data_IF_263821529231
#
_entry.id   IF_263821529231
#
_cell.length_a   1.000
_cell.length_b   1.000
_cell.length_c   1.000
_cell.angle_alpha   90.00
_cell.angle_beta   90.00
_cell.angle_gamma   90.00
#
_symmetry.space_group_name_H-M   'P 1'
#
loop_
_entity.id
_entity.type
_entity.pdbx_description
1 polymer ?
#
# COMPACT_ATOMS: atom_id res chain seq x y z
N UNK A 1 8.74 9.31 -9.15
CA UNK A 1 8.14 8.12 -8.89
C UNK A 1 6.93 8.45 -7.92
N UNK A 2 6.05 7.09 -8.21
CA UNK A 2 4.77 6.92 -7.17
C UNK A 2 4.68 5.82 -5.89
N UNK A 3 4.15 6.68 -5.19
CA UNK A 3 4.40 5.74 -3.67
C UNK A 3 2.90 5.96 -3.31
N UNK A 4 2.73 4.41 -2.87
CA UNK A 4 1.45 4.35 -1.99
C UNK A 4 1.97 4.26 -0.55
N UNK A 5 1.51 4.74 0.63
CA UNK A 5 1.55 4.59 1.75
C UNK A 5 -0.06 3.80 1.97
N UNK A 6 0.13 2.70 2.80
CA UNK A 6 -0.56 1.87 3.32
C UNK A 6 -0.95 1.93 4.26
N UNK A 7 -2.30 2.76 4.72
CA UNK A 7 -2.48 3.43 5.99
C UNK A 7 -3.83 3.13 6.23
N UNK A 8 -4.27 2.80 7.55
CA UNK A 8 -5.90 2.71 7.65
C UNK A 8 -6.42 4.88 8.02
N UNK A 9 -5.40 5.28 8.22
CA UNK A 9 -5.75 6.91 8.53
C UNK A 9 -4.44 7.73 7.93
N UNK A 10 -4.92 8.77 7.45
CA UNK A 10 -3.85 9.66 6.67
C UNK A 10 -3.88 10.69 7.27
N UNK A 11 -4.58 10.77 8.83
CA UNK A 11 -4.75 11.92 9.32
C UNK A 11 -3.66 12.08 10.45
N UNK A 12 -2.94 10.49 10.86
CA UNK A 12 -2.15 10.39 11.56
C UNK A 12 -0.46 10.84 11.64
N UNK A 13 -0.05 11.44 12.42
CA UNK A 13 1.63 12.01 12.17
C UNK A 13 2.45 11.20 11.74
N UNK A 14 2.58 10.08 11.76
CA UNK A 14 3.73 9.42 11.09
C UNK A 14 3.15 9.24 9.64
N UNK A 15 1.88 8.92 9.32
CA UNK A 15 1.76 8.79 7.35
C UNK A 15 1.61 10.56 7.00
N UNK A 16 1.21 11.34 7.88
CA UNK A 16 1.71 12.46 7.52
C UNK A 16 2.69 12.83 7.32
N UNK A 17 3.90 12.54 8.07
CA UNK A 17 5.59 12.89 7.83
C UNK A 17 5.86 12.28 6.89
N UNK A 18 5.45 11.07 6.66
CA UNK A 18 5.99 9.91 5.44
C UNK A 18 5.45 10.80 4.12
N UNK A 19 4.06 11.36 3.71
CA UNK A 19 3.50 11.85 3.10
C UNK A 19 4.40 13.47 2.42
N UNK A 20 4.51 13.87 3.64
CA UNK A 20 5.52 15.21 3.24
C UNK A 20 6.85 14.81 2.76
N UNK A 21 7.64 13.91 3.40
CA UNK A 21 8.83 13.55 3.20
C UNK A 21 9.34 13.47 1.61
N UNK A 22 7.87 12.02 1.31
CA UNK A 22 8.16 11.98 -0.39
C UNK A 22 7.58 13.20 -0.69
N UNK A 23 6.58 14.06 -0.47
CA UNK A 23 6.32 14.97 -1.52
C UNK A 23 7.48 16.01 -1.72
N UNK A 24 8.43 16.34 -0.42
CA UNK A 24 9.40 17.42 -0.68
C UNK A 24 10.74 16.67 -1.31
N UNK A 25 10.84 15.73 -1.84
CA UNK A 25 11.47 15.15 -2.86
C UNK A 25 11.48 15.06 -4.02
N UNK A 26 9.89 15.58 -4.14
CA UNK A 26 9.30 15.09 -5.38
C UNK A 26 8.69 13.86 -6.21
N UNK A 27 8.27 13.05 -4.93
CA UNK A 27 7.61 12.18 -5.32
C UNK A 27 5.91 12.70 -5.42
N UNK A 28 4.91 11.56 -6.48
CA UNK A 28 3.50 11.41 -6.04
C UNK A 28 3.64 10.58 -4.60
N UNK A 29 3.11 10.96 -3.72
CA UNK A 29 2.39 9.78 -2.51
C UNK A 29 1.15 10.46 -2.08
N UNK A 30 0.72 8.79 -2.42
CA UNK A 30 -0.95 8.67 -2.25
C UNK A 30 -1.18 7.80 -0.89
N UNK A 31 -2.09 8.13 0.45
CA UNK A 31 -2.27 7.45 1.03
C UNK A 31 -3.61 6.90 0.79
N UNK A 32 -3.29 5.34 0.79
CA UNK A 32 -4.35 4.29 0.73
C UNK A 32 -4.67 3.84 1.59
N UNK A 33 -6.40 3.55 2.31
CA UNK A 33 -6.68 3.20 3.22
C UNK A 33 -6.79 1.18 2.88
N UNK A 34 -5.80 0.48 3.24
CA UNK A 34 -5.68 -0.97 2.84
C UNK A 34 -7.39 -1.45 3.28
N UNK A 35 -7.78 -1.55 3.96
CA UNK A 35 -9.52 -2.10 4.68
C UNK A 35 -9.94 -1.37 3.56
N UNK A 36 -9.75 -0.82 2.44
CA UNK A 36 -10.80 -0.45 1.34
C UNK A 36 -10.33 -0.47 0.01
N UNK A 37 -9.37 -1.20 0.39
CA UNK A 37 -8.77 -2.21 -0.94
C UNK A 37 -9.85 -3.42 -1.19
N UNK A 38 -9.90 -3.57 -2.36
CA UNK A 38 -10.20 -4.85 -3.04
C UNK A 38 -9.23 -5.55 -3.73
N UNK A 39 -9.16 -6.92 -3.99
CA UNK A 39 -8.35 -7.81 -4.83
C UNK A 39 -8.88 -8.51 -5.87
N UNK A 40 -8.45 -8.44 -6.94
CA UNK A 40 -8.91 -9.65 -8.07
C UNK A 40 -7.19 -10.46 -8.02
N UNK A 41 -8.01 -11.38 -7.54
CA UNK A 41 -6.33 -12.47 -7.49
C UNK A 41 -6.60 -13.42 -8.79
N UNK A 42 -7.09 -12.89 -9.53
CA UNK A 42 -6.85 -13.83 -11.15
C UNK A 42 -4.84 -14.01 -11.01
N UNK A 43 -4.64 -14.96 -11.74
CA UNK A 43 -3.67 -14.73 -12.20
C UNK A 43 -2.51 -14.38 -12.79
N UNK A 44 -3.93 -13.87 -14.09
CA UNK A 44 -3.60 -12.93 -15.30
C UNK A 44 -3.50 -11.91 -15.19
N UNK A 45 -4.45 -11.46 -13.95
CA UNK A 45 -4.73 -9.63 -14.37
C UNK A 45 -4.59 -9.20 -12.71
N UNK A 46 -3.38 -9.89 -11.55
CA UNK A 46 -3.50 -9.35 -10.15
C UNK A 46 -3.68 -8.10 -10.15
N UNK A 47 -4.88 -7.41 -9.73
CA UNK A 47 -4.95 -5.82 -9.54
C UNK A 47 -5.61 -5.54 -7.96
N UNK A 48 -5.16 -4.45 -7.55
CA UNK A 48 -5.85 -4.06 -6.07
C UNK A 48 -6.66 -2.39 -6.83
N UNK A 49 -7.94 -3.20 -6.25
CA UNK A 49 -8.80 -1.43 -6.36
C UNK A 49 -9.67 -0.96 -4.97
N UNK A 50 -9.29 0.35 -5.39
CA UNK A 50 -9.89 1.44 -4.27
C UNK A 50 -10.48 2.27 -4.76
N UNK A 51 -11.83 2.26 -4.27
CA UNK A 51 -13.24 3.09 -4.38
C UNK A 51 -13.63 3.46 -5.86
N UNK A 52 -13.78 1.98 -6.20
CA UNK A 52 -13.84 1.27 -7.48
C UNK A 52 -12.70 2.22 -9.36
N UNK A 53 -11.44 2.64 -8.23
CA UNK A 53 -10.20 2.70 -9.29
C UNK A 53 -9.57 1.92 -9.21
N UNK A 54 -9.03 1.16 -9.91
CA UNK A 54 -7.38 0.35 -10.21
C UNK A 54 -6.15 0.86 -9.39
N UNK A 55 -5.58 0.59 -8.69
CA UNK A 55 -4.65 1.07 -8.28
C UNK A 55 -3.52 0.69 -9.03
N UNK A 56 -3.17 1.49 -10.14
CA UNK A 56 -1.62 1.23 -11.06
C UNK A 56 -0.67 2.19 -11.08
N UNK A 57 0.20 1.91 -11.88
CA UNK A 57 1.53 2.51 -11.64
C UNK A 57 2.20 2.99 -10.52
N UNK A 58 2.05 2.08 -8.93
CA UNK A 58 2.80 2.59 -8.29
C UNK A 58 4.38 1.70 -8.25
N UNK A 59 5.41 2.90 -7.55
CA UNK A 59 6.68 2.09 -8.01
C UNK A 59 6.87 1.38 -7.07
N UNK A 60 6.57 2.14 -5.63
CA UNK A 60 6.89 1.38 -3.99
C UNK A 60 5.69 1.65 -3.14
N UNK A 61 5.54 1.13 -2.50
CA UNK A 61 4.62 0.38 -1.25
C UNK A 61 5.32 0.79 -0.02
N UNK A 62 4.68 1.79 0.96
CA UNK A 62 5.33 1.59 2.40
C UNK A 62 3.90 1.38 3.30
N UNK A 63 3.99 0.21 3.48
CA UNK A 63 3.08 -0.74 4.73
C UNK A 63 2.95 -0.22 5.61
N UNK A 64 2.10 0.40 6.53
CA UNK A 64 1.83 0.67 7.91
C UNK A 64 0.61 0.04 7.98
N UNK A 65 0.57 -1.19 8.44
CA UNK A 65 -0.26 -2.28 8.87
C UNK A 65 -0.86 -2.27 10.61
N UNK A 66 -1.87 -2.31 10.69
CA UNK A 66 -2.59 -2.41 12.39
C UNK A 66 -2.23 -3.78 12.34
N UNK A 67 -2.27 -3.58 14.09
CA UNK A 67 -1.48 -5.15 14.58
C UNK A 67 -3.38 -5.85 15.10
N UNK A 68 -4.30 -5.32 14.28
CA UNK A 68 -5.55 -5.68 14.70
C UNK A 68 -6.01 -6.13 13.33
N UNK A 69 -5.39 -5.61 11.99
CA UNK A 69 -5.68 -5.92 11.10
C UNK A 69 -4.41 -6.69 9.81
N UNK A 70 -3.52 -7.43 10.81
CA UNK A 70 -2.13 -7.56 9.92
C UNK A 70 -2.51 -8.94 8.68
N UNK A 71 -3.48 -9.75 9.22
CA UNK A 71 -4.03 -10.96 7.93
C UNK A 71 -4.23 -10.17 6.81
N UNK A 72 -5.30 -9.60 6.77
CA UNK A 72 -6.11 -8.74 5.48
C UNK A 72 -4.63 -7.50 5.09
N UNK A 73 -4.32 -6.90 5.77
CA UNK A 73 -2.95 -5.71 5.45
C UNK A 73 -2.13 -6.25 4.63
N UNK A 74 -1.95 -7.74 5.33
CA UNK A 74 -0.59 -8.23 4.76
C UNK A 74 -1.15 -9.25 3.03
N UNK A 75 -2.37 -9.43 3.01
CA UNK A 75 -2.62 -9.56 1.94
C UNK A 75 -2.52 -8.90 0.90
N UNK A 76 -2.99 -7.48 1.03
CA UNK A 76 -2.99 -6.27 -0.14
C UNK A 76 -1.41 -6.38 -0.26
N UNK A 77 -0.78 -6.07 0.75
CA UNK A 77 1.11 -6.03 1.02
C UNK A 77 1.60 -7.08 -0.27
N UNK A 78 0.98 -8.07 0.07
CA UNK A 78 1.45 -9.13 -0.94
C UNK A 78 0.95 -8.98 -2.31
N UNK A 79 0.05 -8.52 -2.68
CA UNK A 79 -1.06 -8.37 -3.59
C UNK A 79 -0.21 -7.57 -4.65
N UNK A 80 0.58 -6.20 -4.27
CA UNK A 80 1.53 -5.43 -4.29
C UNK A 80 2.24 -6.06 -5.03
N UNK A 81 3.11 -6.74 -4.09
CA UNK A 81 4.65 -7.80 -4.56
C UNK A 81 3.99 -8.02 -5.51
N UNK A 82 3.24 -9.17 -5.82
CA UNK A 82 2.76 -10.25 -6.87
C UNK A 82 2.37 -9.19 -7.93
N UNK A 83 1.96 -8.08 -8.04
CA UNK A 83 2.23 -7.12 -9.40
C UNK A 83 3.75 -5.91 -9.61
N UNK A 84 4.48 -6.66 -8.80
CA UNK A 84 5.91 -6.13 -9.57
C UNK A 84 6.67 -4.80 -8.64
N UNK A 85 5.46 -4.46 -7.61
CA UNK A 85 5.66 -3.16 -6.72
C UNK A 85 6.60 -3.19 -5.54
N UNK A 86 7.39 -2.53 -5.42
CA UNK A 86 8.37 -2.31 -4.42
C UNK A 86 7.89 -2.21 -2.77
N UNK A 87 7.98 -3.27 -2.13
CA UNK A 87 7.42 -2.95 -0.64
C UNK A 87 8.35 -2.62 0.10
N UNK A 88 8.50 -1.52 0.89
CA UNK A 88 9.73 -1.32 1.83
C UNK A 88 9.53 -2.44 2.88
N UNK A 89 8.76 -2.54 3.29
CA UNK A 89 9.03 -4.62 4.80
C UNK A 89 7.85 -5.13 3.89
N UNK A 90 8.70 -6.64 3.09
CA UNK A 90 7.51 -7.28 2.78
C UNK A 90 6.74 -8.17 3.27
N UNK A 91 5.35 -8.34 2.88
CA UNK A 91 4.39 -9.49 3.79
C UNK A 91 4.80 -10.11 4.00
N UNK A 92 5.74 -11.07 3.82
CA UNK A 92 5.85 -11.90 4.99
C UNK A 92 6.69 -11.46 6.00
N UNK A 93 7.51 -10.25 6.54
CA UNK A 93 8.29 -9.81 7.24
C UNK A 93 7.27 -8.99 8.06
N UNK A 94 6.16 -9.06 7.96
CA UNK A 94 5.89 -8.25 8.43
C UNK A 94 4.57 -9.27 9.06
N UNK A 95 4.10 -9.97 8.60
CA UNK A 95 3.59 -11.05 9.42
C UNK A 95 4.39 -12.02 10.04
N UNK A 96 5.38 -12.32 10.15
CA UNK A 96 6.51 -12.94 11.09
C UNK A 96 6.53 -12.64 12.32
#
# INVERSE_FOLDING_TARGET
MKIAILSQDGSLYSTKRLKEAGTSQGYEVKVVNYLRCYMNITSHSPTVMYQGQTLENFDAVIPRIGASRTFYGTAVVRQFEVMGVFSANESQAISR
#
